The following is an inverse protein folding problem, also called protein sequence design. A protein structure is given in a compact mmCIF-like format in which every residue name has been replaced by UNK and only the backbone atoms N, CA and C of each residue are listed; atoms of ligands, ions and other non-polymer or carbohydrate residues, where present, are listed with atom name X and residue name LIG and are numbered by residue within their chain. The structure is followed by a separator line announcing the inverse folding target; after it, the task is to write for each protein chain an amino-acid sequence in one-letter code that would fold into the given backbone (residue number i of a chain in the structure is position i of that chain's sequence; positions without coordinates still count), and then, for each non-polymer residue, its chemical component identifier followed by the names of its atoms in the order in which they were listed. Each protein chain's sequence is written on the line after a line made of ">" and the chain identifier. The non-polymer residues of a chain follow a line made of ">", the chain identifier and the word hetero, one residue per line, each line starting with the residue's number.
data_IF_252351476809
#
_entry.id   IF_252351476809
#
_cell.length_a   1.000
_cell.length_b   1.000
_cell.length_c   1.000
_cell.angle_alpha   90.00
_cell.angle_beta   90.00
_cell.angle_gamma   90.00
#
_symmetry.space_group_name_H-M   'P 1'
#
loop_
_entity.id
_entity.type
_entity.pdbx_description
1 polymer ?
#
# COMPACT_ATOMS: atom_id res chain seq x y z
N UNK A 1 16.25 0.14 -13.52
CA UNK A 1 15.14 0.42 -13.87
C UNK A 1 15.63 1.59 -15.00
N UNK A 2 14.08 1.47 -16.18
CA UNK A 2 13.83 2.42 -17.12
C UNK A 2 12.78 3.31 -16.35
N UNK A 3 12.43 4.13 -16.66
CA UNK A 3 11.44 4.76 -16.14
C UNK A 3 11.17 5.98 -17.15
N UNK A 4 9.68 5.86 -17.59
CA UNK A 4 9.18 6.40 -19.19
C UNK A 4 7.83 6.91 -18.99
N UNK A 5 7.71 8.25 -19.29
CA UNK A 5 6.12 8.24 -19.79
C UNK A 5 5.53 8.04 -21.08
N UNK A 6 4.21 7.34 -21.15
CA UNK A 6 4.29 6.43 -21.99
C UNK A 6 2.74 7.00 -22.32
N UNK A 7 2.32 7.35 -24.04
CA UNK A 7 0.62 7.04 -24.44
C UNK A 7 0.81 5.76 -24.54
N UNK A 8 -0.59 5.81 -24.46
CA UNK A 8 -1.45 4.14 -24.46
C UNK A 8 -0.99 3.44 -26.11
N UNK A 9 -0.33 4.74 -27.16
CA UNK A 9 -0.39 3.88 -28.68
C UNK A 9 1.68 3.82 -28.37
N UNK A 10 2.02 3.91 -27.73
CA UNK A 10 3.38 4.58 -27.68
C UNK A 10 4.24 3.09 -26.96
N UNK A 11 3.04 2.71 -25.61
CA UNK A 11 2.96 0.89 -25.03
C UNK A 11 3.84 0.00 -25.26
N UNK A 12 4.79 -1.02 -25.42
CA UNK A 12 4.90 -2.04 -25.20
C UNK A 12 3.94 -2.91 -25.30
N UNK A 13 3.68 -4.48 -26.35
CA UNK A 13 3.21 -5.34 -25.58
C UNK A 13 2.75 -5.43 -24.80
N UNK A 14 3.59 -5.36 -23.44
CA UNK A 14 4.03 -6.27 -21.93
C UNK A 14 2.69 -4.86 -21.55
N UNK A 15 3.03 -3.79 -21.49
CA UNK A 15 2.13 -2.61 -20.98
C UNK A 15 1.09 -3.35 -21.29
N UNK A 16 0.36 -3.18 -22.54
CA UNK A 16 -0.97 -3.11 -22.78
C UNK A 16 -1.62 -4.60 -22.43
N UNK A 17 -0.99 -5.57 -22.21
CA UNK A 17 -1.35 -6.84 -21.70
C UNK A 17 -1.64 -6.40 -19.81
N UNK A 18 -0.52 -5.83 -19.21
CA UNK A 18 -1.19 -5.74 -17.92
C UNK A 18 -2.41 -4.99 -17.40
N UNK A 19 -3.04 -3.88 -18.79
CA UNK A 19 -4.27 -3.58 -18.56
C UNK A 19 -5.34 -4.71 -17.70
N UNK A 20 -5.11 -6.39 -18.41
CA UNK A 20 -6.08 -7.10 -18.02
C UNK A 20 -5.20 -7.31 -16.59
N UNK A 21 -4.82 -6.95 -15.57
CA UNK A 21 -4.41 -7.07 -14.51
C UNK A 21 -5.60 -6.37 -13.77
N UNK A 22 -6.07 -7.60 -12.86
CA UNK A 22 -7.69 -7.32 -11.98
C UNK A 22 -6.62 -6.30 -10.83
N UNK A 23 -7.55 -4.89 -10.28
CA UNK A 23 -7.37 -4.50 -9.38
C UNK A 23 -8.83 -4.69 -8.44
N UNK A 24 -7.95 -3.93 -7.15
CA UNK A 24 -9.11 -4.15 -5.77
C UNK A 24 -10.15 -3.31 -6.08
N UNK A 25 -10.29 -2.14 -6.60
CA UNK A 25 -11.45 -1.66 -6.88
C UNK A 25 -12.50 -1.51 -8.31
N UNK A 26 -11.41 -2.82 -9.06
CA UNK A 26 -12.14 -3.39 -10.54
C UNK A 26 -12.15 -2.58 -11.72
N UNK A 27 -13.12 -2.25 -12.12
CA UNK A 27 -13.20 -1.80 -13.75
C UNK A 27 -13.45 0.03 -13.12
N UNK A 28 -14.05 0.12 -12.00
CA UNK A 28 -14.77 1.97 -12.00
C UNK A 28 -13.10 2.59 -12.16
N UNK A 29 -12.15 2.09 -11.16
CA UNK A 29 -11.44 3.15 -11.51
C UNK A 29 -10.23 3.08 -12.69
N UNK A 30 -10.61 1.76 -13.69
CA UNK A 30 -9.91 2.15 -14.73
C UNK A 30 -10.80 2.78 -15.74
N UNK A 31 -12.06 2.96 -15.53
CA UNK A 31 -12.96 4.13 -16.38
C UNK A 31 -12.80 5.95 -16.05
N UNK A 32 -12.01 5.85 -14.61
CA UNK A 32 -11.56 7.16 -14.55
C UNK A 32 -10.45 7.84 -15.80
N UNK A 33 -9.75 6.74 -16.12
CA UNK A 33 -8.35 7.29 -16.54
C UNK A 33 -9.20 8.43 -17.99
N UNK A 34 -8.40 9.37 -17.94
CA UNK A 34 -8.81 10.08 -19.65
C UNK A 34 -7.80 9.71 -20.68
N UNK A 35 -8.46 9.89 -21.91
CA UNK A 35 -8.36 9.17 -22.78
C UNK A 35 -6.66 9.68 -23.35
N UNK A 36 -6.73 10.87 -23.22
CA UNK A 36 -4.98 11.10 -23.37
C UNK A 36 -4.41 11.54 -22.53
N UNK A 37 -4.19 10.39 -21.03
CA UNK A 37 -3.70 10.07 -20.21
C UNK A 37 -1.89 9.66 -20.50
N UNK A 38 -1.05 10.28 -20.29
CA UNK A 38 0.33 9.57 -19.73
C UNK A 38 0.55 8.47 -18.84
N UNK A 39 1.31 6.99 -19.25
CA UNK A 39 1.35 6.28 -18.30
C UNK A 39 2.87 6.36 -17.70
N UNK A 40 3.02 5.89 -16.25
CA UNK A 40 4.31 6.11 -15.60
C UNK A 40 5.09 4.99 -15.77
N UNK A 41 5.81 4.04 -16.99
CA UNK A 41 6.00 2.50 -17.02
C UNK A 41 7.42 2.53 -16.49
N UNK A 42 7.99 1.67 -15.21
CA UNK A 42 8.90 0.87 -14.96
C UNK A 42 9.27 -0.06 -15.04
N UNK A 43 10.51 -0.48 -15.77
CA UNK A 43 10.95 -1.68 -16.14
C UNK A 43 12.22 -2.21 -15.59
N UNK A 44 12.70 -3.25 -15.39
CA UNK A 44 14.08 -3.69 -14.94
C UNK A 44 14.83 -3.93 -16.38
N UNK A 45 15.90 -4.21 -16.59
CA UNK A 45 16.86 -3.90 -17.41
C UNK A 45 17.94 -4.99 -17.92
N UNK A 46 17.68 -5.92 -18.42
CA UNK A 46 18.91 -7.09 -18.80
C UNK A 46 20.37 -6.28 -18.44
N UNK A 47 20.90 -6.95 -17.90
CA UNK A 47 22.82 -6.55 -17.49
C UNK A 47 23.03 -6.68 -19.24
N UNK A 48 22.89 -5.59 -20.21
CA UNK A 48 23.88 -5.99 -20.52
C UNK A 48 25.67 -5.83 -20.64
N UNK A 49 26.66 -6.40 -20.84
CA UNK A 49 27.91 -6.37 -20.54
C UNK A 49 28.15 -5.42 -20.83
N UNK A 50 28.35 -4.14 -20.71
CA UNK A 50 29.67 -3.19 -20.42
C UNK A 50 29.89 -2.71 -18.90
N UNK A 51 31.04 -2.65 -18.61
CA UNK A 51 32.15 -2.37 -17.61
C UNK A 51 31.58 -0.69 -17.54
N UNK A 52 31.01 -0.24 -17.05
CA UNK A 52 31.35 1.20 -16.92
C UNK A 52 31.20 1.97 -15.36
N UNK A 53 32.46 2.02 -15.23
CA UNK A 53 32.50 2.31 -13.70
C UNK A 53 31.68 3.74 -13.19
N UNK A 54 31.26 4.52 -13.86
CA UNK A 54 29.91 5.65 -13.48
C UNK A 54 29.33 5.09 -13.10
N UNK A 55 28.78 4.03 -13.04
CA UNK A 55 27.42 3.66 -12.73
C UNK A 55 27.51 2.47 -11.44
N UNK A 56 28.48 2.46 -10.68
CA UNK A 56 28.57 2.49 -8.98
C UNK A 56 27.90 3.33 -8.02
N UNK A 57 27.24 4.26 -8.60
CA UNK A 57 26.51 5.23 -7.49
C UNK A 57 25.16 5.14 -7.79
N UNK A 58 24.31 4.81 -8.71
CA UNK A 58 23.19 4.10 -8.26
C UNK A 58 23.12 3.02 -8.00
N UNK A 59 21.92 2.93 -6.96
CA UNK A 59 21.68 1.96 -6.42
C UNK A 59 20.68 1.48 -7.75
N UNK A 60 21.06 0.26 -8.37
CA UNK A 60 21.10 -0.09 -9.62
C UNK A 60 19.55 0.03 -9.96
N UNK A 61 18.68 -0.76 -9.32
CA UNK A 61 17.48 -1.64 -8.37
C UNK A 61 16.21 -0.39 -8.03
N UNK A 62 16.26 0.49 -7.43
CA UNK A 62 15.46 1.99 -7.17
C UNK A 62 14.82 2.99 -7.69
N UNK A 63 13.90 3.02 -7.90
CA UNK A 63 12.99 4.11 -8.43
C UNK A 63 12.54 5.08 -7.15
N UNK A 64 12.53 6.28 -7.06
CA UNK A 64 11.28 7.30 -6.40
C UNK A 64 10.04 8.17 -6.77
N UNK A 65 9.18 7.86 -7.51
CA UNK A 65 8.01 8.78 -7.76
C UNK A 65 7.56 9.79 -6.94
N UNK A 66 7.92 10.86 -7.10
CA UNK A 66 6.57 11.85 -6.66
C UNK A 66 5.66 12.38 -7.18
N UNK A 67 4.33 12.62 -6.73
CA UNK A 67 3.66 12.68 -7.56
C UNK A 67 2.47 14.09 -7.03
N UNK A 68 2.79 15.10 -7.22
CA UNK A 68 2.39 16.07 -6.86
C UNK A 68 1.10 16.39 -7.44
N UNK A 69 -0.56 16.66 -6.43
CA UNK A 69 -1.92 16.81 -6.71
C UNK A 69 -2.35 18.40 -6.53
N UNK A 70 -2.54 19.21 -7.92
CA UNK A 70 -2.46 20.49 -7.83
C UNK A 70 -3.69 20.41 -6.70
N UNK A 71 -4.05 21.88 -6.24
CA UNK A 71 -5.42 22.32 -5.86
C UNK A 71 -6.38 22.51 -6.75
N UNK A 72 -7.58 21.98 -6.59
CA UNK A 72 -8.96 21.87 -7.31
C UNK A 72 -9.00 21.15 -8.61
N UNK A 73 -7.93 20.28 -8.75
CA UNK A 73 -8.33 19.32 -10.00
C UNK A 73 -7.90 17.91 -9.79
N UNK A 74 -8.49 17.02 -10.87
CA UNK A 74 -8.90 15.68 -10.45
C UNK A 74 -7.40 15.24 -11.68
N UNK A 75 -6.94 14.71 -10.40
CA UNK A 75 -5.95 13.99 -11.67
C UNK A 75 -5.65 12.66 -11.42
N UNK A 76 -5.80 12.25 -12.54
CA UNK A 76 -5.45 10.40 -12.69
C UNK A 76 -3.97 10.24 -12.66
N UNK A 77 -3.19 9.13 -12.32
CA UNK A 77 -1.63 9.16 -12.58
C UNK A 77 -2.01 7.13 -12.12
N UNK A 78 -1.12 6.50 -13.42
CA UNK A 78 -1.27 5.10 -13.96
C UNK A 78 0.62 5.15 -13.93
N UNK A 79 0.55 4.03 -12.93
CA UNK A 79 1.77 3.62 -13.01
C UNK A 79 2.43 2.25 -12.80
N UNK A 80 2.72 1.49 -13.90
CA UNK A 80 3.12 0.05 -14.55
C UNK A 80 4.60 -0.05 -14.11
N UNK A 81 4.59 -1.02 -13.29
CA UNK A 81 5.75 -1.67 -12.87
C UNK A 81 6.00 -3.26 -13.52
N UNK A 82 7.05 -3.17 -14.53
CA UNK A 82 7.31 -4.68 -14.85
C UNK A 82 8.66 -4.96 -14.30
N UNK A 83 9.04 -6.22 -13.58
CA UNK A 83 10.10 -6.54 -13.36
C UNK A 83 10.29 -8.12 -14.30
N UNK A 84 11.44 -8.08 -15.04
CA UNK A 84 11.51 -9.18 -15.53
C UNK A 84 12.04 -10.78 -14.84
N UNK A 85 12.12 -11.78 -15.18
CA UNK A 85 12.85 -13.22 -14.99
C UNK A 85 14.19 -13.07 -14.24
N UNK A 86 13.81 -13.13 -12.92
CA UNK A 86 15.33 -13.25 -12.07
C UNK A 86 15.93 -11.26 -11.82
N UNK A 87 14.78 -10.82 -12.31
CA UNK A 87 15.47 -9.19 -11.91
C UNK A 87 14.98 -8.60 -10.49
N UNK A 88 15.03 -7.18 -9.73
CA UNK A 88 14.42 -6.70 -8.70
C UNK A 88 14.11 -5.56 -9.23
N UNK A 89 13.00 -4.70 -8.78
CA UNK A 89 12.85 -3.53 -8.62
C UNK A 89 12.53 -2.88 -7.10
N UNK A 90 12.88 -1.80 -6.67
CA UNK A 90 11.92 -1.02 -5.49
C UNK A 90 11.85 0.05 -6.34
N UNK A 91 10.40 0.53 -5.86
CA UNK A 91 9.44 1.84 -6.55
C UNK A 91 9.03 2.53 -4.82
N UNK A 92 9.54 3.49 -5.01
CA UNK A 92 8.58 4.47 -3.77
C UNK A 92 7.96 5.47 -4.65
N UNK A 93 6.96 5.73 -4.14
CA UNK A 93 5.44 6.58 -4.35
C UNK A 93 5.62 7.36 -3.72
N UNK A 94 5.75 8.76 -3.26
CA UNK A 94 5.19 9.67 -2.72
C UNK A 94 3.73 10.49 -3.10
N UNK A 95 2.44 10.24 -2.94
CA UNK A 95 1.35 10.98 -3.01
C UNK A 95 1.51 12.15 -2.30
N UNK A 96 1.29 13.41 -2.76
CA UNK A 96 1.01 14.53 -2.21
C UNK A 96 0.82 15.87 -2.65
N UNK A 97 -0.02 17.10 -1.87
CA UNK A 97 -0.67 17.93 -2.28
C UNK A 97 -0.16 18.68 -1.14
N UNK A 98 -0.60 20.19 -1.18
CA UNK A 98 -0.68 21.07 -0.05
C UNK A 98 -1.54 20.86 0.42
N UNK A 99 -1.35 21.30 1.74
CA UNK A 99 -2.56 21.38 3.09
C UNK A 99 -4.27 21.70 2.92
N UNK A 100 -3.85 22.42 3.01
CA UNK A 100 -5.33 23.20 2.00
C UNK A 100 -5.86 23.11 1.02
N UNK A 101 -5.05 22.07 0.08
CA UNK A 101 -5.83 21.85 -1.33
C UNK A 101 -6.82 21.07 -1.36
N UNK A 102 -7.94 21.18 -2.10
CA UNK A 102 -9.18 20.35 -2.67
C UNK A 102 -9.10 19.70 -3.66
N UNK A 103 -9.50 18.37 -4.53
CA UNK A 103 -9.75 17.41 -4.85
C UNK A 103 -9.41 15.82 -5.18
N UNK A 104 -9.44 15.38 -6.52
CA UNK A 104 -9.41 14.11 -6.17
C UNK A 104 -8.10 13.40 -6.67
N UNK A 105 -7.61 12.36 -6.32
CA UNK A 105 -6.34 12.17 -6.60
C UNK A 105 -6.56 10.34 -7.34
N UNK A 106 -6.24 10.19 -8.37
CA UNK A 106 -6.56 8.69 -8.99
C UNK A 106 -4.74 8.17 -8.76
N UNK A 107 -4.90 7.18 -8.19
CA UNK A 107 -3.11 5.94 -8.86
C UNK A 107 -4.21 5.13 -8.68
N UNK A 108 -3.66 4.63 -9.70
CA UNK A 108 -3.87 3.11 -10.42
C UNK A 108 -1.95 2.53 -10.22
N UNK A 109 -2.17 1.66 -9.68
CA UNK A 109 -0.16 0.60 -9.69
C UNK A 109 -1.03 -0.59 -10.04
N UNK A 110 -0.04 -0.78 -11.53
CA UNK A 110 -0.37 -2.17 -12.17
C UNK A 110 1.56 -2.79 -12.10
N UNK A 111 1.20 -4.24 -10.95
CA UNK A 111 2.36 -4.68 -11.04
C UNK A 111 2.81 -6.64 -11.14
N UNK A 112 3.41 -6.35 -12.08
CA UNK A 112 4.09 -7.54 -12.87
C UNK A 112 5.36 -8.24 -12.89
N UNK A 113 5.13 -9.06 -12.15
CA UNK A 113 6.67 -9.62 -11.61
C UNK A 113 6.71 -11.07 -12.62
N UNK A 114 7.72 -11.62 -13.29
CA UNK A 114 8.42 -12.71 -14.08
C UNK A 114 8.64 -13.68 -12.86
N UNK A 115 9.36 -14.64 -13.68
CA UNK A 115 9.85 -15.72 -12.96
C UNK A 115 10.91 -15.68 -11.95
N UNK A 116 10.96 -15.67 -10.94
CA UNK A 116 12.05 -15.21 -9.75
C UNK A 116 12.15 -13.77 -9.49
N UNK A 117 11.60 -13.39 -10.27
CA UNK A 117 11.32 -11.56 -10.23
C UNK A 117 11.23 -10.97 -8.39
N UNK A 118 11.38 -9.70 -8.57
CA UNK A 118 11.03 -9.25 -7.42
C UNK A 118 10.66 -7.92 -7.45
N UNK A 119 9.19 -7.87 -6.63
CA UNK A 119 8.88 -5.63 -6.91
C UNK A 119 9.18 -5.42 -5.56
N UNK A 120 9.31 -4.14 -4.87
CA UNK A 120 8.96 -3.90 -3.78
C UNK A 120 8.37 -2.43 -3.58
N UNK A 121 6.90 -2.36 -3.68
CA UNK A 121 6.43 -1.29 -3.96
C UNK A 121 6.00 -0.25 -2.36
N UNK A 122 6.70 0.94 -2.25
CA UNK A 122 5.74 1.48 -1.22
C UNK A 122 5.56 2.49 -1.82
N UNK A 123 4.35 2.73 -1.10
CA UNK A 123 3.16 4.09 -1.31
C UNK A 123 2.88 4.50 0.13
N UNK A 124 3.38 6.25 0.08
CA UNK A 124 3.24 7.35 1.24
C UNK A 124 2.01 8.36 1.06
N UNK A 125 1.28 8.64 1.63
CA UNK A 125 0.17 9.43 1.14
C UNK A 125 0.54 10.51 2.18
N UNK A 126 0.40 11.86 1.70
CA UNK A 126 0.77 12.81 2.41
C UNK A 126 0.19 14.08 1.87
N UNK A 127 -1.26 13.56 1.22
CA UNK A 127 -2.15 14.48 0.68
C UNK A 127 -2.67 15.63 1.35
N UNK A 128 -3.72 16.73 1.18
CA UNK A 128 -4.19 17.22 2.15
C UNK A 128 -5.47 16.87 2.72
N UNK A 129 -5.84 18.11 3.84
CA UNK A 129 -7.34 17.59 4.76
C UNK A 129 -8.10 17.93 3.87
N UNK A 130 -8.43 18.10 2.80
CA UNK A 130 -9.97 18.24 2.01
C UNK A 130 -9.61 17.28 0.51
N UNK A 131 -8.35 16.47 0.30
CA UNK A 131 -8.45 15.77 -0.78
C UNK A 131 -9.31 14.50 -0.63
N UNK A 132 -9.47 13.87 -1.80
CA UNK A 132 -9.83 12.81 -1.76
C UNK A 132 -8.80 11.68 -2.36
N UNK A 133 -8.27 10.47 -1.93
CA UNK A 133 -8.08 9.23 -2.36
C UNK A 133 -8.45 8.05 -3.13
N UNK A 134 -8.18 7.62 -4.39
CA UNK A 134 -8.37 6.42 -5.08
C UNK A 134 -6.93 5.64 -5.51
N UNK A 135 -6.86 4.92 -4.66
CA UNK A 135 -5.56 4.02 -4.86
C UNK A 135 -5.89 2.91 -4.78
N UNK A 136 -5.79 2.13 -6.30
CA UNK A 136 -5.81 0.70 -7.10
C UNK A 136 -5.16 0.42 -7.05
N UNK A 137 -4.67 -1.45 -6.90
CA UNK A 137 -3.63 -1.96 -7.28
C UNK A 137 -3.55 -3.14 -7.92
N UNK A 138 -3.68 -3.67 -8.68
CA UNK A 138 -3.41 -4.49 -9.34
C UNK A 138 -2.49 -5.44 -9.48
N UNK A 139 -2.13 -6.94 -9.12
CA UNK A 139 -0.91 -7.49 -9.40
C UNK A 139 -1.27 -8.62 -9.99
N UNK A 140 0.24 -9.15 -10.44
CA UNK A 140 0.40 -10.28 -11.17
C UNK A 140 1.93 -11.15 -10.72
N UNK A 141 1.81 -12.16 -10.45
CA UNK A 141 3.22 -13.07 -10.20
C UNK A 141 3.26 -13.88 -10.84
N UNK A 142 5.03 -13.88 -11.20
CA UNK A 142 5.17 -15.43 -12.26
C UNK A 142 5.41 -16.48 -10.93
N UNK A 143 6.05 -17.44 -11.54
CA UNK A 143 6.99 -18.51 -10.52
C UNK A 143 7.58 -18.17 -9.86
N UNK A 144 7.94 -18.15 -8.33
CA UNK A 144 8.65 -18.02 -7.02
C UNK A 144 8.74 -16.32 -7.46
N UNK A 145 8.03 -16.05 -8.02
CA UNK A 145 7.73 -13.56 -7.50
C UNK A 145 7.72 -13.93 -6.33
N UNK A 146 8.29 -12.64 -6.05
CA UNK A 146 8.20 -12.23 -4.54
C UNK A 146 7.61 -10.63 -4.85
N UNK A 147 6.26 -10.37 -4.49
CA UNK A 147 5.80 -8.89 -4.04
C UNK A 147 5.50 -8.47 -2.96
N UNK A 148 6.42 -7.27 -2.73
CA UNK A 148 5.89 -6.77 -1.44
C UNK A 148 5.22 -5.45 -1.92
N UNK A 149 4.38 -5.22 -0.94
CA UNK A 149 3.45 -3.61 -1.01
C UNK A 149 3.39 -3.09 0.42
N UNK A 150 3.76 -1.73 0.35
CA UNK A 150 3.64 -0.79 1.85
C UNK A 150 3.10 0.02 1.60
N UNK A 151 1.83 0.29 2.24
CA UNK A 151 1.28 1.43 1.63
C UNK A 151 0.68 1.93 3.35
N UNK A 152 1.46 2.95 3.43
CA UNK A 152 1.10 4.25 4.44
C UNK A 152 -0.13 5.78 4.04
N UNK A 153 -1.33 5.63 4.64
CA UNK A 153 -2.12 6.20 4.44
C UNK A 153 -1.70 7.60 5.59
N UNK A 154 -1.55 8.63 5.37
CA UNK A 154 -1.09 9.67 6.41
C UNK A 154 -2.64 10.66 6.35
N UNK A 155 -2.26 11.44 4.91
CA UNK A 155 -3.24 12.26 4.76
C UNK A 155 -4.40 12.63 4.27
N UNK A 156 -5.40 12.90 3.38
CA UNK A 156 -6.38 12.98 2.40
C UNK A 156 -7.45 12.74 3.15
N UNK A 157 -8.58 13.47 3.29
CA UNK A 157 -10.36 13.35 4.56
C UNK A 157 -10.38 12.08 3.77
N UNK A 158 -10.44 11.48 2.14
CA UNK A 158 -11.63 10.21 2.58
C UNK A 158 -10.26 9.73 0.96
N UNK A 159 -10.31 7.93 1.58
CA UNK A 159 -9.39 7.45 0.89
C UNK A 159 -10.71 5.87 1.01
N UNK A 160 -10.09 5.78 -0.51
CA UNK A 160 -11.14 4.52 -1.15
C UNK A 160 -9.54 3.64 -1.71
N UNK A 161 -9.25 2.46 -1.15
CA UNK A 161 -7.77 2.02 -1.49
C UNK A 161 -8.35 0.31 -2.04
N UNK A 162 -7.78 -0.38 -2.94
CA UNK A 162 -8.21 -1.40 -3.32
C UNK A 162 -6.67 -2.15 -3.90
N UNK A 163 -6.57 -3.51 -3.34
CA UNK A 163 -5.80 -4.57 -4.20
C UNK A 163 -6.16 -5.74 -4.57
N UNK A 164 -5.62 -6.32 -5.26
CA UNK A 164 -6.32 -7.34 -6.02
C UNK A 164 -4.69 -7.97 -6.82
N UNK A 165 -4.25 -9.25 -5.71
CA UNK A 165 -3.01 -10.05 -6.43
C UNK A 165 -3.65 -11.61 -6.74
N UNK A 166 -3.16 -11.80 -7.91
CA UNK A 166 -3.33 -13.23 -8.48
C UNK A 166 -1.55 -13.59 -8.29
N UNK A 167 -2.16 -14.50 -7.44
CA UNK A 167 -0.56 -15.32 -7.35
C UNK A 167 -0.65 -16.87 -8.43
N UNK A 168 -0.56 -16.46 -9.75
CA UNK A 168 -0.54 -17.17 -10.68
C UNK A 168 0.58 -18.07 -10.82
N UNK A 169 1.61 -17.90 -10.53
CA UNK A 169 3.09 -19.14 -10.47
C UNK A 169 3.01 -19.70 -9.08
N UNK A 170 4.09 -20.88 -9.20
CA UNK A 170 4.07 -21.57 -8.43
C UNK A 170 5.20 -20.97 -7.46
N UNK A 171 4.77 -21.24 -6.19
CA UNK A 171 5.77 -20.81 -5.09
C UNK A 171 5.64 -19.29 -5.06
N UNK A 172 4.69 -18.45 -5.87
CA UNK A 172 4.82 -17.06 -5.58
C UNK A 172 4.34 -16.77 -4.08
N UNK A 173 5.06 -15.41 -3.74
CA UNK A 173 5.01 -14.49 -2.38
C UNK A 173 4.42 -13.23 -1.76
N UNK A 174 3.40 -12.97 -1.72
CA UNK A 174 2.93 -11.82 -1.19
C UNK A 174 3.09 -11.22 -0.17
N UNK A 175 3.15 -10.08 0.16
CA UNK A 175 3.98 -9.29 1.48
C UNK A 175 2.85 -8.21 1.31
N UNK A 176 1.47 -8.02 1.53
CA UNK A 176 1.35 -6.97 1.89
C UNK A 176 1.27 -6.22 3.45
N UNK A 177 1.88 -4.70 3.38
CA UNK A 177 1.79 -4.12 4.82
C UNK A 177 0.98 -2.87 4.68
N UNK A 178 0.00 -2.61 5.26
CA UNK A 178 -0.83 -1.30 5.24
C UNK A 178 -0.68 -0.41 6.84
N UNK A 179 -0.33 0.98 6.93
CA UNK A 179 -0.09 1.51 7.72
C UNK A 179 -1.58 2.73 8.03
N UNK A 180 -1.93 3.31 8.53
CA UNK A 180 -2.66 4.68 8.59
C UNK A 180 -3.21 5.32 9.60
N UNK A 181 -3.12 6.21 9.25
CA UNK A 181 -3.39 7.24 10.84
C UNK A 181 -4.70 7.80 10.55
N UNK A 182 -6.25 7.77 11.18
CA UNK A 182 -7.07 8.38 10.69
C UNK A 182 -7.56 9.49 11.97
N UNK A 183 -7.77 10.84 12.01
CA UNK A 183 -8.39 11.91 12.83
C UNK A 183 -9.93 12.16 11.90
N UNK A 184 -10.23 13.58 13.38
CA UNK A 184 -11.79 13.64 12.62
C UNK A 184 -13.16 12.92 12.39
N UNK A 185 -13.17 13.50 10.99
CA UNK A 185 -14.13 12.43 10.32
C UNK A 185 -13.48 11.94 9.24
N UNK A 186 -12.39 11.85 8.88
CA UNK A 186 -11.78 10.88 7.79
C UNK A 186 -12.15 9.49 7.77
N UNK A 187 -12.43 9.51 6.43
CA UNK A 187 -12.48 8.18 5.98
C UNK A 187 -11.22 7.19 5.52
N UNK A 188 -11.50 5.95 5.70
CA UNK A 188 -10.50 5.15 5.13
C UNK A 188 -11.01 3.70 4.61
N UNK A 189 -11.76 2.84 3.21
CA UNK A 189 -12.39 2.23 2.92
C UNK A 189 -11.20 0.90 2.34
N UNK A 190 -11.00 -0.07 2.49
CA UNK A 190 -9.91 -0.41 1.90
C UNK A 190 -10.55 -1.67 0.98
N UNK A 191 -10.10 -2.30 0.03
CA UNK A 191 -10.74 -3.64 -0.09
C UNK A 191 -9.61 -4.48 -0.55
N UNK A 192 -8.85 -5.84 0.10
CA UNK A 192 -7.91 -6.04 -0.48
C UNK A 192 -8.10 -7.59 -0.95
N UNK A 193 -7.96 -8.29 -2.06
CA UNK A 193 -7.72 -9.46 -2.45
C UNK A 193 -6.46 -10.50 -2.40
N UNK A 194 -6.20 -11.66 -2.24
CA UNK A 194 -5.31 -12.49 -2.60
C UNK A 194 -5.44 -13.80 -2.72
N UNK A 195 -5.53 -13.89 -4.20
CA UNK A 195 -5.96 -15.28 -4.87
C UNK A 195 -5.08 -15.95 -5.21
N UNK A 196 -5.18 -17.18 -5.05
CA UNK A 196 -4.09 -18.44 -5.00
C UNK A 196 -4.20 -19.07 -6.31
N UNK A 197 -4.10 -18.75 -7.17
CA UNK A 197 -3.69 -19.54 -8.47
C UNK A 197 -2.92 -20.86 -8.60
N UNK A 198 -1.39 -20.27 -8.20
CA UNK A 198 -0.29 -21.82 -8.50
C UNK A 198 -0.83 -22.46 -6.78
N UNK A 199 0.24 -23.15 -7.17
CA UNK A 199 0.43 -24.12 -6.22
C UNK A 199 1.79 -23.60 -5.07
N UNK A 200 1.44 -23.85 -3.76
CA UNK A 200 2.83 -23.52 -2.94
C UNK A 200 2.65 -22.09 -2.72
N UNK A 201 1.82 -21.39 -3.36
CA UNK A 201 1.60 -19.43 -3.17
C UNK A 201 1.57 -19.65 -1.59
N UNK A 202 1.97 -18.22 -1.34
CA UNK A 202 2.09 -17.39 -0.27
C UNK A 202 1.58 -16.07 0.01
N UNK A 203 0.92 -15.79 0.92
CA UNK A 203 0.01 -14.74 1.51
C UNK A 203 0.12 -13.95 2.65
N UNK A 204 0.58 -13.22 2.91
CA UNK A 204 0.81 -12.07 3.93
C UNK A 204 -0.28 -10.68 4.40
N UNK A 205 -0.95 -10.61 4.68
CA UNK A 205 -1.68 -9.46 4.82
C UNK A 205 -1.58 -8.95 6.04
N UNK A 206 -0.74 -7.38 6.68
CA UNK A 206 -0.98 -7.20 7.93
C UNK A 206 -0.95 -5.61 7.45
N UNK A 207 -2.73 -5.16 8.11
CA UNK A 207 -3.46 -4.27 8.43
C UNK A 207 -3.08 -3.56 9.57
N UNK A 208 -2.57 -2.29 9.85
CA UNK A 208 -2.68 -1.76 11.11
C UNK A 208 -2.79 -0.32 11.53
N UNK A 209 -3.04 0.61 12.20
CA UNK A 209 -3.14 1.65 12.20
C UNK A 209 -3.83 2.47 13.83
N UNK A 210 -4.23 3.82 13.78
CA UNK A 210 -4.62 4.25 14.96
C UNK A 210 -5.89 4.77 14.27
N UNK A 211 -7.40 4.87 14.73
CA UNK A 211 -8.45 5.65 14.82
C UNK A 211 -8.81 6.45 15.88
N UNK A 212 -8.49 7.67 16.00
CA UNK A 212 -9.30 9.05 16.70
C UNK A 212 -10.27 9.84 16.47
N UNK A 213 -10.69 10.44 17.27
CA UNK A 213 -12.06 11.38 17.52
C UNK A 213 -13.37 10.19 16.34
N UNK A 214 -13.54 10.74 15.56
CA UNK A 214 -14.85 10.28 14.83
C UNK A 214 -14.44 9.75 13.84
N UNK A 215 -13.13 9.33 13.64
CA UNK A 215 -12.88 8.90 11.92
C UNK A 215 -13.68 7.73 11.78
N UNK A 216 -13.30 7.15 10.39
CA UNK A 216 -13.76 5.79 9.76
C UNK A 216 -13.15 4.93 9.70
N UNK A 217 -13.02 3.46 9.78
CA UNK A 217 -12.23 2.71 8.89
C UNK A 217 -13.31 1.36 8.84
N UNK A 218 -13.03 1.01 7.47
CA UNK A 218 -13.79 -0.09 6.72
C UNK A 218 -12.92 -0.89 6.10
N UNK A 219 -12.36 -2.08 6.34
CA UNK A 219 -11.22 -3.37 5.96
C UNK A 219 -12.43 -4.28 5.36
N UNK A 220 -12.42 -4.55 4.18
CA UNK A 220 -12.39 -6.08 3.67
C UNK A 220 -11.06 -6.73 3.18
N UNK A 221 -10.91 -7.64 3.51
CA UNK A 221 -9.75 -8.66 3.33
C UNK A 221 -10.19 -10.15 2.98
N UNK A 222 -10.04 -10.81 1.59
CA UNK A 222 -9.88 -11.74 1.14
C UNK A 222 -8.75 -12.85 0.98
N UNK A 223 -8.46 -13.39 1.38
CA UNK A 223 -7.95 -15.02 1.08
C UNK A 223 -9.21 -15.84 0.21
N UNK A 224 -8.55 -15.94 -1.42
CA UNK A 224 -8.98 -16.94 -2.31
C UNK A 224 -8.43 -18.28 -2.62
N UNK A 225 -9.09 -19.02 -2.10
CA UNK A 225 -8.05 -20.22 -2.42
C UNK A 225 -9.34 -21.61 -3.51
N UNK A 226 -9.21 -21.23 -5.02
CA UNK A 226 -9.86 -21.90 -5.62
C UNK A 226 -8.95 -23.08 -6.03
N UNK A 227 -9.83 -24.20 -6.83
CA UNK A 227 -9.13 -25.31 -6.94
C UNK A 227 -8.01 -25.39 -7.63
N UNK A 228 -7.16 -26.21 -7.17
CA UNK A 228 -5.70 -26.39 -7.81
C UNK A 228 -4.33 -25.73 -6.65
N UNK A 229 -4.98 -24.81 -6.22
CA UNK A 229 -4.04 -24.25 -5.43
C UNK A 229 -2.84 -25.12 -4.11
N UNK A 230 -2.97 -26.41 -4.31
CA UNK A 230 -2.52 -27.25 -3.52
C UNK A 230 -1.31 -26.63 -2.40
N UNK A 231 -1.39 -26.79 -1.32
CA UNK A 231 -0.19 -26.19 -0.63
C UNK A 231 -0.15 -24.68 -0.37
N UNK A 232 -1.37 -23.96 -0.74
CA UNK A 232 -1.27 -22.77 -0.51
C UNK A 232 -1.42 -21.89 0.87
N UNK A 233 -0.53 -21.00 0.69
CA UNK A 233 -1.15 -20.26 2.84
C UNK A 233 -1.61 -19.08 2.81
N UNK A 234 -2.01 -18.80 3.30
CA UNK A 234 -2.43 -17.08 3.19
C UNK A 234 -2.81 -16.69 4.83
N UNK A 235 -1.76 -15.72 5.32
CA UNK A 235 -2.41 -15.12 6.85
C UNK A 235 -2.99 -13.78 6.62
N UNK A 236 -4.04 -13.28 7.27
CA UNK A 236 -4.29 -11.62 7.34
C UNK A 236 -4.61 -11.62 9.02
N UNK A 237 -3.39 -10.61 9.39
CA UNK A 237 -3.72 -9.56 10.31
C UNK A 237 -4.08 -8.23 10.41
N UNK A 238 -4.67 -8.13 11.47
CA UNK A 238 -4.87 -6.72 11.62
C UNK A 238 -4.81 -6.27 13.25
N UNK A 239 -4.06 -4.75 13.32
CA UNK A 239 -3.93 -4.50 14.54
C UNK A 239 -4.43 -2.99 14.59
N UNK A 240 -5.63 -2.88 14.89
CA UNK A 240 -5.98 -1.32 15.13
C UNK A 240 -5.92 -1.00 16.95
N UNK A 241 -5.64 0.26 16.92
CA UNK A 241 -5.37 1.27 17.88
C UNK A 241 -6.65 2.12 18.00
N UNK A 242 -7.67 1.96 18.85
CA UNK A 242 -8.80 3.46 18.69
C UNK A 242 -9.09 3.97 20.23
N UNK A 243 -8.48 5.46 19.82
CA UNK A 243 -8.26 6.61 20.95
C UNK A 243 -9.60 7.51 20.55
N UNK A 244 -10.46 7.38 19.66
CA UNK A 244 -11.89 7.76 19.54
C UNK A 244 -12.83 7.13 20.12
N UNK A 245 -13.83 7.83 20.82
CA UNK A 245 -15.04 7.51 21.45
C UNK A 245 -15.68 7.36 20.57
N UNK A 246 -16.21 8.16 19.35
CA UNK A 246 -16.61 8.11 18.26
C UNK A 246 -16.06 7.38 16.85
N UNK A 247 -14.72 6.46 17.20
CA UNK A 247 -14.37 6.44 16.02
C UNK A 247 -14.89 4.94 15.58
N UNK A 248 -15.35 4.64 14.43
CA UNK A 248 -15.60 3.43 13.68
C UNK A 248 -14.81 2.61 13.36
N UNK A 249 -14.41 1.41 13.69
CA UNK A 249 -13.90 0.27 12.91
C UNK A 249 -14.58 -0.80 12.60
N UNK A 250 -14.88 -1.31 11.08
CA UNK A 250 -15.59 -2.16 10.41
C UNK A 250 -14.70 -3.49 9.78
N UNK A 251 -14.26 -4.40 10.00
CA UNK A 251 -13.40 -5.68 9.45
C UNK A 251 -14.33 -6.61 9.31
N UNK A 252 -14.50 -6.65 7.76
CA UNK A 252 -15.09 -8.06 6.96
C UNK A 252 -13.97 -9.28 6.60
N UNK A 253 -12.86 -9.80 7.23
CA UNK A 253 -12.37 -11.03 6.82
C UNK A 253 -12.96 -11.61 5.90
N UNK A 254 -12.51 -12.80 5.17
CA UNK A 254 -13.22 -13.71 4.19
C UNK A 254 -12.39 -14.58 3.86
N UNK A 255 -12.53 -15.56 3.31
CA UNK A 255 -11.73 -16.68 3.15
C UNK A 255 -12.45 -17.51 2.81
N UNK A 256 -12.20 -17.46 0.95
CA UNK A 256 -13.28 -18.77 0.24
C UNK A 256 -12.06 -19.69 -0.33
N UNK A 257 -12.41 -20.68 0.18
CA UNK A 257 -11.53 -22.04 0.43
C UNK A 257 -12.78 -23.18 -0.34
N UNK A 258 -12.04 -23.46 -1.70
CA UNK A 258 -12.23 -24.67 -2.78
C UNK A 258 -11.42 -25.94 -2.96
N UNK A 259 -10.44 -25.67 -2.19
CA UNK A 259 -9.03 -26.53 -2.52
C UNK A 259 -9.26 -27.34 -0.53
N UNK A 260 -8.61 -28.05 -0.82
CA UNK A 260 -8.75 -29.19 0.48
C UNK A 260 -7.59 -28.73 1.39
N UNK A 261 -6.09 -28.92 0.72
CA UNK A 261 -4.85 -28.60 1.10
C UNK A 261 -4.53 -27.36 0.85
N UNK A 262 -4.76 -26.37 1.94
CA UNK A 262 -3.91 -25.09 2.19
C UNK A 262 -4.31 -24.50 3.59
N UNK A 263 -3.45 -23.18 3.84
CA UNK A 263 -3.82 -23.07 5.25
C UNK A 263 -4.05 -21.92 5.14
N UNK A 264 -5.54 -21.31 5.61
CA UNK A 264 -5.97 -20.02 5.53
C UNK A 264 -6.59 -19.32 6.99
N UNK A 265 -5.19 -18.44 7.22
CA UNK A 265 -5.29 -17.61 8.90
C UNK A 265 -6.19 -16.51 8.82
N UNK A 266 -6.98 -15.81 9.54
CA UNK A 266 -6.98 -14.57 10.04
C UNK A 266 -6.88 -14.01 11.65
N UNK A 267 -6.56 -13.40 12.25
CA UNK A 267 -6.44 -12.41 13.41
C UNK A 267 -6.74 -11.29 13.84
N UNK A 268 -7.08 -10.63 14.39
CA UNK A 268 -7.21 -9.45 14.93
C UNK A 268 -7.12 -8.82 16.01
N UNK A 269 -6.79 -7.68 16.68
CA UNK A 269 -5.81 -6.97 18.05
C UNK A 269 -6.71 -6.03 17.37
N UNK A 270 -7.99 -5.33 17.91
CA UNK A 270 -8.86 -4.07 17.82
C UNK A 270 -9.07 -3.70 19.34
N UNK A 271 -8.69 -2.72 20.24
CA UNK A 271 -9.29 -2.03 21.55
C UNK A 271 -8.68 -0.70 21.13
N UNK A 272 -8.47 -0.63 22.24
CA UNK A 272 -8.09 0.96 23.10
C UNK A 272 -7.13 0.80 23.81
N UNK A 273 -6.11 1.64 24.29
CA UNK A 273 -5.13 1.28 25.31
C UNK A 273 -5.59 1.10 26.99
N UNK A 274 -5.55 -0.23 27.09
CA UNK A 274 -5.80 -1.14 28.70
C UNK A 274 -5.39 0.44 29.67
N UNK A 275 -6.64 0.07 30.41
CA UNK A 275 -6.24 0.86 31.21
C UNK A 275 -5.29 1.39 32.13
N UNK A 276 -4.15 0.19 33.20
CA UNK A 276 -3.27 0.24 33.54
C UNK A 276 -2.11 0.55 32.56
N UNK A 277 -2.14 0.89 31.37
CA UNK A 277 -1.36 1.75 30.52
C UNK A 277 -1.28 3.28 30.68
N UNK A 278 -2.16 3.37 30.39
CA UNK A 278 -2.69 4.76 31.24
C UNK A 278 -2.41 5.43 32.03
N UNK A 279 -3.32 4.47 33.24
CA UNK A 279 -2.55 4.91 34.16
C UNK A 279 -1.28 4.56 35.01
N UNK A 280 -0.69 4.51 34.24
CA UNK A 280 1.35 4.04 34.05
C UNK A 280 2.02 5.41 33.83
N UNK A 281 1.07 5.63 32.45
CA UNK A 281 1.71 6.89 31.67
C UNK A 281 1.42 8.29 32.35
N UNK A 282 0.02 8.13 33.65
CA UNK A 282 -0.79 9.08 33.72
C UNK A 282 0.34 9.17 34.95
N UNK A 283 1.35 8.42 35.82
CA UNK A 283 2.02 8.25 36.81
C UNK A 283 3.16 8.66 36.87
N UNK A 284 3.51 8.70 35.33
CA UNK A 284 4.48 9.53 34.97
C UNK A 284 4.72 10.82 34.63
N UNK A 285 3.54 11.88 34.65
CA UNK A 285 3.10 12.81 34.41
C UNK A 285 2.77 13.40 32.74
N UNK A 286 1.84 12.33 31.98
CA UNK A 286 1.74 12.51 30.96
C UNK A 286 0.00 13.07 30.89
N UNK A 287 -0.46 13.73 30.36
CA UNK A 287 -1.57 13.97 30.37
C UNK A 287 -2.60 12.67 29.48
N UNK A 288 -3.66 12.35 29.60
CA UNK A 288 -4.21 11.51 28.95
C UNK A 288 -4.15 11.57 27.13
N UNK A 289 -4.33 12.70 26.42
CA UNK A 289 -3.90 13.09 25.39
C UNK A 289 -2.70 12.84 25.11
N UNK A 290 -1.52 13.17 25.82
CA UNK A 290 -0.01 12.96 25.31
C UNK A 290 0.32 11.36 25.72
N UNK A 291 -0.47 10.55 26.61
CA UNK A 291 -0.30 9.51 26.30
C UNK A 291 -0.98 8.46 25.12
N UNK A 292 -2.26 8.91 24.80
CA UNK A 292 -2.65 8.71 23.88
C UNK A 292 -1.37 8.79 22.15
N UNK A 293 -1.29 9.92 22.29
CA UNK A 293 -0.43 10.59 21.08
C UNK A 293 0.86 9.43 21.04
N UNK A 294 1.26 9.03 22.42
CA UNK A 294 2.79 8.58 22.43
C UNK A 294 2.77 7.15 22.01
N UNK A 295 1.33 6.43 22.15
CA UNK A 295 0.97 5.08 21.93
C UNK A 295 0.57 4.85 20.27
N UNK A 296 -0.03 6.18 19.82
CA UNK A 296 -0.16 6.25 18.27
C UNK A 296 1.46 6.23 17.71
N UNK A 297 1.91 7.03 18.08
CA UNK A 297 3.10 7.69 17.56
C UNK A 297 4.24 5.83 17.39
N UNK A 298 4.12 5.42 18.73
CA UNK A 298 5.00 3.74 19.09
C UNK A 298 4.73 3.16 17.79
N UNK A 299 3.24 3.42 17.74
CA UNK A 299 2.40 2.02 16.75
C UNK A 299 2.73 2.68 15.25
N UNK A 300 2.73 3.78 14.85
CA UNK A 300 3.05 4.01 13.59
C UNK A 300 4.66 4.30 12.92
N UNK A 301 6.01 4.74 14.25
CA UNK A 301 6.91 4.34 14.12
C UNK A 301 7.38 3.09 13.24
N UNK A 302 6.98 1.76 14.02
CA UNK A 302 7.40 0.84 13.34
C UNK A 302 6.96 0.58 11.56
N UNK A 303 5.96 1.09 11.09
CA UNK A 303 5.71 1.50 10.07
C UNK A 303 6.48 2.12 9.10
N UNK A 304 6.67 3.28 9.38
CA UNK A 304 7.71 4.52 9.03
C UNK A 304 9.03 3.78 8.41
N UNK A 305 9.78 2.49 9.51
CA UNK A 305 10.85 2.15 9.63
C UNK A 305 10.51 0.86 8.25
N UNK A 306 9.34 0.43 7.85
CA UNK A 306 9.66 0.05 7.06
C UNK A 306 9.47 0.23 5.29
N UNK A 307 9.08 1.55 5.24
CA UNK A 307 9.42 2.72 3.92
C UNK A 307 10.97 1.97 3.35
N UNK A 308 12.00 2.34 4.57
CA UNK A 308 13.44 1.74 3.63
C UNK A 308 14.20 3.08 3.03
N UNK A 309 13.05 4.11 2.77
CA UNK A 309 14.21 5.63 2.04
C UNK A 309 13.82 6.33 3.25
N UNK A 310 15.26 6.87 3.49
CA UNK A 310 15.39 7.93 4.36
C UNK A 310 14.84 8.99 4.21
N UNK A 311 14.58 9.49 3.45
CA UNK A 311 14.19 10.97 3.44
C UNK A 311 12.23 11.60 3.12
N UNK A 312 12.12 9.97 2.66
CA UNK A 312 10.54 9.84 2.69
C UNK A 312 10.12 9.06 3.88
N UNK A 313 10.79 8.12 4.71
CA UNK A 313 10.79 8.27 6.14
C UNK A 313 10.68 9.71 7.17
N UNK A 314 11.54 10.04 7.01
CA UNK A 314 11.53 11.67 7.37
C UNK A 314 10.66 12.44 7.23
N UNK A 315 9.62 12.65 5.98
CA UNK A 315 8.42 13.28 5.91
C UNK A 315 7.19 12.27 6.54
N UNK A 316 7.10 11.02 6.30
CA UNK A 316 6.04 10.33 6.83
C UNK A 316 6.13 10.99 8.33
N UNK A 317 7.42 10.73 9.38
CA UNK A 317 7.37 11.23 10.53
C UNK A 317 7.24 12.35 11.19
N UNK A 318 7.33 13.30 10.28
CA UNK A 318 7.60 14.67 10.21
C UNK A 318 5.95 14.80 10.41
N UNK A 319 5.39 14.58 9.47
CA UNK A 319 3.78 14.46 9.25
C UNK A 319 2.94 13.78 10.44
N UNK A 320 3.45 12.85 10.72
CA UNK A 320 3.10 12.11 12.14
C UNK A 320 3.07 13.28 13.04
N UNK A 321 4.31 13.85 13.28
CA UNK A 321 4.81 15.06 14.57
C UNK A 321 4.21 16.03 14.30
N UNK A 322 3.26 16.63 13.05
CA UNK A 322 2.34 17.52 13.12
C UNK A 322 1.17 17.16 13.40
N UNK A 323 0.81 16.26 13.10
CA UNK A 323 -1.16 15.96 13.27
C UNK A 323 -0.84 15.59 14.99
N UNK A 324 -0.46 14.76 15.39
CA UNK A 324 0.19 14.12 16.91
C UNK A 324 0.61 15.24 17.55
N UNK A 325 0.98 16.13 17.32
CA UNK A 325 1.83 16.88 17.66
C UNK A 325 2.64 17.93 19.23
N UNK A 326 3.36 17.53 19.62
CA UNK A 326 3.76 18.62 20.94
C UNK A 326 3.67 20.38 20.38
N UNK A 327 2.58 20.91 20.71
CA UNK A 327 3.06 22.60 20.76
C UNK A 327 3.90 22.69 22.13
N UNK A 328 5.31 22.76 21.72
CA UNK A 328 6.30 23.40 22.26
C UNK A 328 6.16 24.69 22.72
#
# INVERSE_FOLDING_TARGET
>A
PIVRELTTEQESSVYKKMEQIRTGMGAEVSRLKPEDATDICVETVEEGGESDERRERMRRDEVVLVLDYPDRKNCFQDVKIYARAGESVTVWTVVRSKKDAEGKAVLRTLLQAEENAKIRLVQVDLLGDRMQLFNDIGVESGKQAQIEVVQLFLGAEKIWAGSYATLTGEKSHLQLDVGYYREKQQLLDMNYVAQHIGKKTESNMNVGGVLQDASKKVFRGTIDFPLGCVGAKGDEMEDVLILGEDAINQTVPLILCAEDDVEGNHGASIGRPADEVLFYLASRGLSEEDACNLLARAKLEALCNRIGEQKIAEQAENWLWEVTGDET
#
